data_IF_793229365805
#
_entry.id   IF_793229365805
#
_cell.length_a   1.000
_cell.length_b   1.000
_cell.length_c   1.000
_cell.angle_alpha   90.00
_cell.angle_beta   90.00
_cell.angle_gamma   90.00
#
_symmetry.space_group_name_H-M   'P 1'
#
loop_
_entity.id
_entity.type
_entity.pdbx_description
1 polymer ?
#
# COMPACT_ATOMS: atom_id res chain seq x y z
N UNK A 1 -37.36 19.58 28.47
CA UNK A 1 -36.70 17.82 28.47
C UNK A 1 -37.18 16.89 28.14
N UNK A 2 -38.65 17.05 27.43
CA UNK A 2 -39.41 15.33 27.02
C UNK A 2 -39.36 15.70 25.38
N UNK A 3 -39.33 16.38 24.77
CA UNK A 3 -39.10 16.13 23.51
C UNK A 3 -37.88 15.34 22.73
N UNK A 4 -37.04 15.24 23.28
CA UNK A 4 -35.51 14.98 22.41
C UNK A 4 -35.67 12.71 22.58
N UNK A 5 -36.44 12.58 23.81
CA UNK A 5 -36.41 11.15 24.09
C UNK A 5 -37.55 10.27 23.14
N UNK A 6 -38.29 11.25 22.57
CA UNK A 6 -39.54 10.20 21.66
C UNK A 6 -38.84 9.85 19.84
N UNK A 7 -37.92 10.57 19.66
CA UNK A 7 -37.03 10.01 18.78
C UNK A 7 -35.83 8.82 18.89
N UNK A 8 -35.75 8.30 20.03
CA UNK A 8 -34.99 7.10 20.54
C UNK A 8 -35.64 6.53 20.06
N UNK A 9 -36.83 6.26 20.02
CA UNK A 9 -37.78 4.59 19.80
C UNK A 9 -37.55 3.89 18.39
N UNK A 10 -36.83 2.85 18.62
CA UNK A 10 -36.47 1.74 17.62
C UNK A 10 -38.19 1.70 16.63
N UNK A 11 -39.21 1.94 17.57
CA UNK A 11 -40.45 1.69 16.47
C UNK A 11 -40.79 3.08 15.65
N UNK A 12 -40.12 4.17 15.40
CA UNK A 12 -40.45 5.14 14.81
C UNK A 12 -39.09 4.87 13.78
N UNK A 13 -38.09 4.45 13.70
CA UNK A 13 -36.82 3.93 12.59
C UNK A 13 -38.20 2.84 11.77
N UNK A 14 -38.20 2.07 12.53
CA UNK A 14 -39.01 1.11 11.48
C UNK A 14 -40.22 1.47 10.55
N UNK A 15 -40.89 2.12 11.24
CA UNK A 15 -41.89 2.85 10.70
C UNK A 15 -41.10 4.00 9.38
N UNK A 16 -40.60 4.53 9.47
CA UNK A 16 -39.74 5.61 8.92
C UNK A 16 -39.40 4.62 7.41
N UNK A 17 -38.26 3.71 8.16
CA UNK A 17 -37.87 2.63 6.80
C UNK A 17 -38.95 1.98 5.93
N UNK A 18 -40.14 1.73 6.93
CA UNK A 18 -41.07 1.11 5.88
C UNK A 18 -42.36 1.90 5.19
N UNK A 19 -42.47 3.41 5.88
CA UNK A 19 -42.78 4.12 4.79
C UNK A 19 -41.70 4.87 3.47
N UNK A 20 -40.92 4.60 3.97
CA UNK A 20 -39.86 5.06 2.69
C UNK A 20 -39.56 3.74 1.81
N UNK A 21 -40.05 2.84 2.17
CA UNK A 21 -40.06 1.65 1.29
C UNK A 21 -41.19 1.35 0.35
N UNK A 22 -42.61 1.19 1.34
CA UNK A 22 -43.87 1.68 0.44
C UNK A 22 -43.85 2.56 -0.47
N UNK A 23 -43.08 4.34 0.27
CA UNK A 23 -42.96 5.00 -1.25
C UNK A 23 -41.88 4.91 -2.06
N UNK A 24 -41.39 4.24 -2.28
CA UNK A 24 -40.27 3.15 -3.13
C UNK A 24 -40.80 3.01 -3.91
N UNK A 25 -41.84 1.72 -3.47
CA UNK A 25 -42.46 0.89 -4.57
C UNK A 25 -43.73 1.60 -5.42
N UNK A 26 -44.73 2.47 -4.54
CA UNK A 26 -45.07 3.30 -5.38
C UNK A 26 -44.76 4.31 -6.40
N UNK A 27 -43.31 4.71 -6.28
CA UNK A 27 -42.80 5.24 -7.02
C UNK A 27 -42.44 5.02 -8.07
N UNK A 28 -42.44 3.20 -8.29
CA UNK A 28 -41.59 2.49 -8.57
C UNK A 28 -42.74 1.99 -9.74
N UNK A 29 -43.95 1.47 -9.14
CA UNK A 29 -45.26 1.35 -9.64
C UNK A 29 -45.69 2.13 -10.73
N UNK A 30 -45.33 3.33 -11.16
CA UNK A 30 -46.57 4.79 -11.46
C UNK A 30 -44.93 5.27 -12.65
N UNK A 31 -43.76 4.76 -12.29
CA UNK A 31 -42.77 5.38 -13.42
C UNK A 31 -42.10 4.63 -13.96
N UNK A 32 -42.27 4.38 -15.14
CA UNK A 32 -41.42 3.38 -15.95
C UNK A 32 -39.42 3.72 -15.60
N UNK A 33 -39.22 2.63 -15.87
CA UNK A 33 -37.69 2.32 -15.12
C UNK A 33 -36.57 3.36 -15.18
N UNK A 34 -36.96 3.86 -16.56
CA UNK A 34 -36.07 4.39 -17.45
C UNK A 34 -36.28 6.03 -17.21
N UNK A 35 -37.19 6.44 -16.04
CA UNK A 35 -37.61 8.43 -15.68
C UNK A 35 -37.77 8.40 -14.19
N UNK A 36 -36.92 7.40 -13.30
CA UNK A 36 -36.57 7.50 -12.07
C UNK A 36 -35.02 7.40 -11.94
N UNK A 37 -34.05 7.41 -12.65
CA UNK A 37 -33.28 7.97 -13.02
C UNK A 37 -33.07 9.36 -12.20
N UNK A 38 -31.52 9.68 -11.82
CA UNK A 38 -30.95 10.92 -11.46
C UNK A 38 -31.23 11.92 -12.32
N UNK A 39 -31.46 13.12 -12.66
CA UNK A 39 -32.01 14.02 -13.36
C UNK A 39 -30.41 14.52 -14.45
N UNK A 40 -29.43 14.19 -13.90
CA UNK A 40 -27.95 14.72 -14.46
C UNK A 40 -26.57 13.57 -14.18
N UNK A 41 -26.89 12.77 -15.59
CA UNK A 41 -25.78 11.86 -15.48
C UNK A 41 -24.46 12.28 -15.53
N UNK A 42 -23.48 12.99 -14.72
CA UNK A 42 -22.12 13.54 -14.95
C UNK A 42 -21.07 12.49 -15.18
N UNK A 43 -21.29 11.00 -15.03
CA UNK A 43 -20.66 10.18 -14.89
C UNK A 43 -19.75 9.65 -16.13
N UNK A 44 -20.98 9.64 -17.31
CA UNK A 44 -20.15 9.61 -18.61
C UNK A 44 -18.91 10.57 -19.09
N UNK A 45 -19.44 11.37 -18.66
CA UNK A 45 -18.40 12.86 -18.60
C UNK A 45 -17.04 12.29 -18.29
N UNK A 46 -17.24 12.57 -16.89
CA UNK A 46 -15.79 12.01 -16.34
C UNK A 46 -15.30 10.69 -16.40
N UNK A 47 -15.91 10.17 -16.65
CA UNK A 47 -15.32 8.71 -17.61
C UNK A 47 -14.14 8.51 -18.61
N UNK A 48 -14.67 9.53 -19.25
CA UNK A 48 -14.42 9.61 -20.63
C UNK A 48 -13.18 10.49 -20.57
N UNK A 49 -12.86 11.64 -19.77
CA UNK A 49 -11.96 12.14 -19.88
C UNK A 49 -10.78 11.50 -18.72
N UNK A 50 -10.97 10.77 -17.90
CA UNK A 50 -10.18 9.79 -17.35
C UNK A 50 -9.38 8.86 -17.88
N UNK A 51 -10.54 8.26 -18.44
CA UNK A 51 -10.13 7.22 -19.67
C UNK A 51 -9.08 7.66 -21.09
N UNK A 52 -9.65 8.56 -21.43
CA UNK A 52 -8.65 9.27 -22.77
C UNK A 52 -7.92 9.63 -22.30
N UNK A 53 -7.44 10.16 -20.90
CA UNK A 53 -6.21 10.62 -20.15
C UNK A 53 -5.28 9.13 -20.03
N UNK A 54 -6.08 8.77 -19.54
CA UNK A 54 -5.04 7.08 -19.11
C UNK A 54 -4.63 6.71 -20.53
N UNK A 55 -5.51 6.47 -21.83
CA UNK A 55 -5.02 6.22 -22.91
C UNK A 55 -3.67 6.94 -23.51
N UNK A 56 -3.83 8.11 -23.24
CA UNK A 56 -3.32 9.30 -23.66
C UNK A 56 -1.54 8.65 -22.91
N UNK A 57 -1.66 8.73 -21.91
CA UNK A 57 -0.63 8.46 -21.03
C UNK A 57 0.01 6.76 -20.62
N UNK A 58 -0.69 6.07 -21.60
CA UNK A 58 -0.15 5.03 -21.81
C UNK A 58 0.65 4.78 -23.00
N UNK A 59 0.02 5.37 -24.20
CA UNK A 59 0.73 5.76 -25.22
C UNK A 59 2.17 6.42 -25.33
N UNK A 60 1.86 8.06 -24.83
CA UNK A 60 3.43 8.72 -24.29
C UNK A 60 4.27 8.25 -23.41
N UNK A 61 3.57 7.39 -22.21
CA UNK A 61 4.69 6.87 -20.89
C UNK A 61 4.94 5.61 -21.38
N UNK A 62 4.94 5.08 -22.97
CA UNK A 62 5.04 3.49 -23.30
C UNK A 62 6.65 3.44 -22.64
N UNK A 63 7.61 3.75 -23.64
CA UNK A 63 9.19 3.85 -22.98
C UNK A 63 9.52 4.25 -21.76
N UNK A 64 9.14 4.80 -20.99
CA UNK A 64 9.27 5.30 -19.25
C UNK A 64 8.83 3.42 -18.70
N UNK A 65 7.03 3.27 -19.06
CA UNK A 65 6.67 2.39 -18.21
C UNK A 65 7.43 1.13 -18.23
N UNK A 66 8.02 0.57 -19.92
CA UNK A 66 8.18 -0.53 -20.31
C UNK A 66 10.03 -0.74 -19.57
N UNK A 67 10.65 0.81 -19.80
CA UNK A 67 11.79 0.58 -19.30
C UNK A 67 11.92 0.43 -17.87
N UNK A 68 10.71 0.76 -16.58
CA UNK A 68 10.83 0.08 -15.72
C UNK A 68 10.50 -1.69 -15.50
N UNK A 69 9.32 -1.63 -16.06
CA UNK A 69 8.84 -3.11 -16.00
C UNK A 69 9.97 -3.65 -16.43
N UNK A 70 10.78 -3.26 -17.31
CA UNK A 70 12.10 -4.85 -18.04
C UNK A 70 13.12 -4.24 -17.20
N UNK A 71 13.66 -3.67 -16.11
CA UNK A 71 14.39 -3.56 -15.16
C UNK A 71 13.98 -4.43 -14.07
N UNK A 72 12.14 -4.31 -13.96
CA UNK A 72 11.98 -4.98 -12.63
C UNK A 72 12.33 -6.39 -12.64
N UNK A 73 11.29 -6.56 -14.08
CA UNK A 73 11.73 -8.06 -14.37
C UNK A 73 13.27 -9.00 -14.61
N UNK A 74 14.12 -8.06 -14.75
CA UNK A 74 15.62 -8.52 -14.29
C UNK A 74 15.70 -8.56 -13.41
N UNK A 75 15.73 -7.46 -12.41
CA UNK A 75 16.24 -7.64 -11.40
C UNK A 75 15.49 -8.98 -10.25
N UNK A 76 14.34 -8.97 -10.56
CA UNK A 76 13.83 -9.97 -9.91
C UNK A 76 13.83 -11.18 -10.68
N UNK A 77 13.77 -11.41 -11.90
CA UNK A 77 14.38 -12.86 -12.55
C UNK A 77 15.86 -13.23 -11.89
N UNK A 78 16.83 -12.36 -11.76
CA UNK A 78 17.60 -12.79 -11.34
C UNK A 78 18.02 -12.95 -9.88
N UNK A 79 17.44 -12.29 -9.24
CA UNK A 79 17.25 -12.75 -7.43
C UNK A 79 15.83 -13.61 -7.46
N UNK A 80 15.30 -14.71 -8.18
CA UNK A 80 14.77 -15.54 -8.10
C UNK A 80 15.59 -16.78 -8.42
N UNK A 81 16.20 -16.50 -9.07
CA UNK A 81 17.02 -17.38 -9.65
C UNK A 81 17.80 -17.61 -8.88
N UNK A 82 18.71 -17.06 -8.19
CA UNK A 82 19.81 -16.74 -7.11
C UNK A 82 18.89 -16.94 -6.13
N UNK A 83 17.35 -17.51 -5.73
CA UNK A 83 16.71 -17.82 -4.63
C UNK A 83 16.65 -19.46 -4.99
N UNK A 84 15.93 -20.13 -5.81
CA UNK A 84 15.56 -21.09 -6.23
C UNK A 84 17.27 -21.94 -6.35
N UNK A 85 18.14 -21.08 -6.97
CA UNK A 85 19.55 -21.97 -7.01
C UNK A 85 20.08 -22.24 -5.77
N UNK A 86 19.49 -21.57 -4.39
CA UNK A 86 20.01 -22.04 -3.00
C UNK A 86 19.22 -23.47 -3.23
N UNK A 87 20.13 -24.87 -2.57
CA UNK A 87 19.25 -25.68 -1.92
C UNK A 87 18.27 -25.84 -1.34
N UNK A 88 16.89 -26.05 -1.35
CA UNK A 88 15.89 -26.34 0.05
C UNK A 88 16.21 -26.50 1.28
N UNK A 89 17.08 -27.39 1.60
CA UNK A 89 17.38 -27.52 2.88
C UNK A 89 18.46 -26.18 3.19
N UNK A 90 19.13 -25.81 2.34
CA UNK A 90 19.61 -24.31 3.25
C UNK A 90 18.91 -23.21 3.11
N UNK A 91 18.12 -23.52 2.02
CA UNK A 91 17.00 -21.86 2.76
C UNK A 91 16.35 -22.31 3.70
N UNK A 92 15.38 -23.37 4.01
CA UNK A 92 14.95 -23.72 5.37
C UNK A 92 15.65 -23.36 6.86
N UNK A 93 16.56 -24.12 6.92
CA UNK A 93 17.61 -23.43 7.75
C UNK A 93 17.96 -21.92 7.80
N UNK A 94 18.44 -21.19 7.02
CA UNK A 94 18.03 -19.94 6.85
C UNK A 94 17.35 -19.21 7.18
N UNK A 95 15.97 -19.58 6.91
CA UNK A 95 14.59 -19.18 7.22
C UNK A 95 14.65 -19.11 8.86
N UNK A 96 14.82 -20.52 9.25
CA UNK A 96 15.04 -20.87 10.58
C UNK A 96 15.72 -19.77 11.35
N UNK A 97 16.92 -20.03 11.14
CA UNK A 97 18.31 -19.03 11.32
C UNK A 97 17.51 -17.56 11.72
N UNK A 98 16.70 -16.45 10.47
CA UNK A 98 16.49 -15.29 10.62
C UNK A 98 15.37 -15.42 11.95
N UNK A 99 14.49 -16.65 11.85
CA UNK A 99 13.15 -16.58 12.62
C UNK A 99 13.40 -16.34 14.04
N UNK A 100 15.03 -17.30 14.00
CA UNK A 100 15.05 -17.35 15.77
C UNK A 100 15.98 -16.05 16.27
N UNK A 101 16.73 -15.48 15.45
CA UNK A 101 17.50 -14.34 16.00
C UNK A 101 16.37 -13.27 15.61
N UNK A 102 15.38 -13.09 14.83
CA UNK A 102 15.19 -11.48 15.14
C UNK A 102 13.85 -11.55 16.21
N UNK A 103 13.50 -12.95 16.22
CA UNK A 103 12.01 -12.93 16.85
C UNK A 103 12.40 -14.09 18.23
N UNK A 104 12.17 -14.95 17.93
CA UNK A 104 12.31 -15.75 19.12
C UNK A 104 12.73 -17.96 18.50
N UNK A 105 12.99 -18.54 19.38
CA UNK A 105 13.14 -19.78 18.55
C UNK A 105 12.09 -20.89 18.11
N UNK A 106 10.70 -20.35 19.32
CA UNK A 106 9.35 -21.20 18.99
C UNK A 106 9.25 -20.32 17.17
N UNK A 107 9.19 -19.17 16.40
CA UNK A 107 9.14 -18.14 15.40
C UNK A 107 10.11 -18.97 14.20
N UNK A 108 11.68 -18.95 14.94
CA UNK A 108 12.04 -19.67 13.68
C UNK A 108 11.75 -21.25 13.61
N UNK A 109 11.29 -22.13 14.26
CA UNK A 109 10.65 -23.86 14.20
C UNK A 109 8.97 -23.61 13.26
N UNK A 110 8.18 -22.41 13.84
CA UNK A 110 7.38 -22.03 13.22
C UNK A 110 7.51 -21.75 11.32
N UNK A 111 8.67 -21.15 11.20
CA UNK A 111 8.76 -20.46 9.71
C UNK A 111 9.55 -21.72 9.14
N UNK A 112 10.02 -22.48 9.63
CA UNK A 112 10.98 -23.34 9.18
C UNK A 112 9.93 -24.71 8.54
N UNK A 113 8.98 -25.24 9.40
CA UNK A 113 8.02 -26.15 9.28
C UNK A 113 6.50 -25.35 8.16
N UNK A 114 6.55 -23.75 8.24
CA UNK A 114 5.58 -23.84 6.75
C UNK A 114 6.22 -23.70 6.23
N UNK A 115 7.47 -23.63 5.78
CA UNK A 115 8.36 -24.08 4.43
C UNK A 115 8.16 -24.91 3.90
N UNK A 116 8.27 -26.10 5.12
CA UNK A 116 8.70 -27.29 4.22
C UNK A 116 7.29 -27.87 3.99
N UNK A 117 6.47 -27.06 4.40
CA UNK A 117 4.81 -27.57 4.46
C UNK A 117 4.30 -27.41 2.73
N UNK A 118 4.98 -26.16 2.32
CA UNK A 118 4.66 -25.18 1.22
C UNK A 118 5.64 -26.26 -0.07
N UNK A 119 6.61 -26.68 0.20
CA UNK A 119 7.88 -27.51 0.22
C UNK A 119 6.42 -28.35 -0.47
N UNK A 120 6.37 -29.35 0.40
CA UNK A 120 6.02 -30.37 0.39
C UNK A 120 4.27 -30.78 -1.01
N UNK A 121 3.42 -29.39 -0.70
CA UNK A 121 2.45 -29.19 -1.93
C UNK A 121 3.01 -28.67 -3.23
N UNK A 122 4.10 -28.59 -3.67
CA UNK A 122 5.51 -28.40 -4.56
C UNK A 122 4.72 -27.12 -5.27
N UNK A 123 4.88 -26.05 -3.93
CA UNK A 123 4.97 -24.45 -4.21
C UNK A 123 5.98 -23.88 -4.25
N UNK A 124 6.82 -24.42 -3.87
CA UNK A 124 8.71 -24.36 -3.79
C UNK A 124 9.05 -22.76 -4.87
N UNK A 125 9.37 -22.94 -5.84
CA UNK A 125 9.54 -21.79 -6.97
C UNK A 125 8.56 -20.85 -6.66
N UNK A 126 6.76 -20.68 -6.59
CA UNK A 126 5.95 -19.62 -6.86
C UNK A 126 6.14 -18.49 -4.98
N UNK A 127 6.74 -19.90 -3.23
CA UNK A 127 7.34 -19.19 -2.58
C UNK A 127 8.49 -18.10 -2.81
N UNK A 128 9.48 -18.98 -3.66
CA UNK A 128 10.71 -17.75 -3.83
C UNK A 128 10.25 -16.74 -4.58
N UNK A 129 9.48 -16.74 -5.95
CA UNK A 129 8.89 -15.35 -6.36
C UNK A 129 8.25 -14.69 -5.18
N UNK A 130 7.39 -14.98 -4.19
CA UNK A 130 6.88 -13.89 -3.20
C UNK A 130 7.80 -13.09 -2.33
N UNK A 131 8.80 -14.44 -2.10
CA UNK A 131 9.68 -13.63 -1.14
C UNK A 131 10.46 -12.74 -2.32
N UNK A 132 11.11 -12.83 -3.44
CA UNK A 132 11.69 -11.95 -4.41
C UNK A 132 11.10 -10.69 -4.67
N UNK A 133 9.91 -11.21 -4.79
CA UNK A 133 8.73 -9.51 -4.83
C UNK A 133 8.80 -9.16 -3.62
N UNK A 134 8.86 -9.38 -2.94
CA UNK A 134 8.87 -8.55 -1.04
C UNK A 134 10.33 -7.90 -0.68
N UNK A 135 11.36 -8.78 -1.04
CA UNK A 135 12.55 -8.03 -1.11
C UNK A 135 12.99 -6.77 -1.97
N UNK A 136 12.35 -6.93 -3.34
CA UNK A 136 12.53 -5.81 -3.76
C UNK A 136 11.41 -4.72 -3.69
N UNK A 137 10.10 -5.18 -3.31
CA UNK A 137 9.14 -4.15 -3.43
C UNK A 137 9.57 -3.06 -2.01
N UNK A 138 10.31 -3.91 -0.54
CA UNK A 138 10.58 -3.41 0.42
C UNK A 138 12.25 -2.47 0.68
N UNK A 139 12.74 -3.01 -0.55
CA UNK A 139 14.17 -1.92 -1.21
C UNK A 139 13.75 -1.13 -1.68
N UNK A 140 12.98 -1.13 -2.72
CA UNK A 140 12.14 0.38 -3.10
C UNK A 140 11.55 1.29 -1.91
N UNK A 141 10.81 0.69 -1.67
CA UNK A 141 9.61 1.62 -0.42
C UNK A 141 10.98 2.20 0.85
N UNK A 142 11.94 1.57 0.97
CA UNK A 142 12.92 2.26 1.92
C UNK A 142 13.67 3.02 1.25
N UNK A 143 14.21 3.02 0.19
CA UNK A 143 15.02 3.72 -0.67
C UNK A 143 14.73 5.42 -1.03
N UNK A 144 13.10 4.72 -1.40
CA UNK A 144 12.06 6.52 -1.68
C UNK A 144 11.57 6.92 -0.45
N UNK A 145 10.95 5.56 0.68
CA UNK A 145 10.20 6.17 1.91
C UNK A 145 11.12 6.43 2.83
N UNK A 146 12.36 6.37 3.51
CA UNK A 146 13.43 7.35 4.31
C UNK A 146 13.86 8.51 3.88
N UNK A 147 14.16 8.65 2.79
CA UNK A 147 14.34 10.30 2.45
C UNK A 147 13.44 11.24 2.53
N UNK A 148 12.34 10.74 1.76
CA UNK A 148 10.57 11.60 1.78
C UNK A 148 10.56 11.53 3.35
N UNK A 149 10.32 10.50 4.31
CA UNK A 149 10.13 10.80 5.81
C UNK A 149 11.15 12.04 6.62
N UNK A 150 12.27 11.52 6.25
CA UNK A 150 13.25 12.72 6.92
C UNK A 150 12.99 14.29 6.03
N UNK A 151 12.74 14.19 4.95
CA UNK A 151 11.80 16.01 4.53
C UNK A 151 11.24 16.09 5.34
N UNK A 152 9.85 15.36 5.32
CA UNK A 152 8.92 15.12 6.14
C UNK A 152 9.06 16.00 8.15
N UNK A 153 10.16 15.12 8.59
CA UNK A 153 10.20 15.51 9.47
C UNK A 153 11.05 16.61 9.92
N UNK A 154 11.85 17.18 8.78
CA UNK A 154 12.40 18.67 9.09
C UNK A 154 11.44 19.89 8.62
N UNK A 155 10.33 19.62 8.03
CA UNK A 155 9.24 20.63 7.46
C UNK A 155 8.28 20.41 8.30
N UNK A 156 7.38 21.05 9.23
CA UNK A 156 5.37 21.47 9.24
C UNK A 156 4.84 21.77 8.17
N UNK A 157 5.75 21.95 7.09
CA UNK A 157 4.52 22.72 6.00
C UNK A 157 4.81 21.53 4.79
N UNK A 158 6.02 20.78 4.81
CA UNK A 158 5.95 19.67 3.54
C UNK A 158 4.92 18.45 4.38
N UNK A 159 5.01 18.27 5.75
CA UNK A 159 4.23 17.35 6.57
C UNK A 159 2.78 17.82 6.08
N UNK A 160 2.36 18.67 6.34
CA UNK A 160 1.15 19.03 6.27
C UNK A 160 0.28 19.11 4.86
N UNK A 161 1.47 19.28 3.67
CA UNK A 161 1.17 18.95 2.40
C UNK A 161 1.16 17.39 1.62
N UNK A 162 1.57 16.52 2.07
CA UNK A 162 2.02 15.62 2.10
C UNK A 162 1.18 14.42 3.25
N UNK A 163 0.82 14.92 4.12
CA UNK A 163 -0.60 14.07 5.09
C UNK A 163 -1.62 14.05 4.33
N UNK A 164 -2.14 14.58 3.32
CA UNK A 164 -3.46 13.98 2.69
C UNK A 164 -2.99 12.96 1.19
N UNK A 165 -2.01 13.48 0.98
CA UNK A 165 -1.56 12.10 -0.14
C UNK A 165 -1.03 10.70 0.64
N UNK A 166 -0.63 11.13 1.76
CA UNK A 166 -0.21 9.45 2.19
C UNK A 166 -1.45 8.94 3.23
N UNK A 167 -2.61 9.76 3.07
CA UNK A 167 -4.02 8.96 3.47
C UNK A 167 -5.06 8.85 3.19
N UNK A 168 -4.74 9.33 1.78
CA UNK A 168 -5.20 8.74 0.50
C UNK A 168 -5.04 7.83 0.31
N UNK A 169 -3.71 7.64 0.19
CA UNK A 169 -2.53 5.94 0.00
C UNK A 169 -3.65 5.01 0.69
N UNK A 170 -3.89 5.41 1.63
CA UNK A 170 -4.41 3.99 2.95
C UNK A 170 -5.85 3.88 2.87
N UNK A 171 -6.25 4.53 2.14
CA UNK A 171 -8.14 4.67 1.68
C UNK A 171 -8.51 4.05 0.83
N UNK A 172 -7.19 3.77 -0.41
CA UNK A 172 -7.80 2.60 -1.09
C UNK A 172 -7.67 1.68 -1.53
N UNK A 173 -8.71 0.51 -1.78
CA UNK A 173 -8.38 -0.81 -1.91
C UNK A 173 -7.61 -1.43 -2.77
N UNK A 174 -6.52 -1.83 -2.59
CA UNK A 174 -5.45 -2.29 -3.48
C UNK A 174 -6.30 -2.83 -4.45
N UNK A 175 -7.28 -3.09 -4.75
CA UNK A 175 -7.83 -3.32 -6.24
C UNK A 175 -8.11 -2.45 -7.38
N UNK A 176 -8.14 -0.91 -6.79
CA UNK A 176 -8.28 -0.09 -7.26
C UNK A 176 -7.21 0.48 -8.27
N UNK A 177 -5.98 -0.25 -7.42
CA UNK A 177 -4.83 0.49 -8.18
C UNK A 177 -4.13 -0.65 -9.28
N UNK A 178 -4.88 -1.76 -8.80
CA UNK A 178 -4.12 -3.11 -9.68
C UNK A 178 -4.82 -2.65 -11.38
N UNK A 179 -6.15 -2.24 -11.37
CA UNK A 179 -6.37 -1.90 -12.65
C UNK A 179 -5.74 -0.54 -13.21
N UNK A 180 -5.37 0.47 -13.38
CA UNK A 180 -4.41 1.14 -13.88
C UNK A 180 -3.11 0.81 -13.46
N UNK A 181 -2.67 0.02 -12.87
CA UNK A 181 -1.43 -0.50 -12.39
C UNK A 181 -0.90 -1.78 -13.85
N UNK A 182 -2.47 -2.38 -14.39
CA UNK A 182 -1.92 -3.68 -15.14
C UNK A 182 -1.62 -3.04 -16.54
N UNK A 183 -2.84 -1.90 -16.92
CA UNK A 183 -2.70 -1.27 -18.17
C UNK A 183 -1.38 -0.72 -18.33
N UNK A 184 -0.51 0.17 -17.53
CA UNK A 184 0.83 0.37 -17.71
C UNK A 184 1.86 -0.63 -17.25
N UNK A 185 2.00 -1.38 -16.90
CA UNK A 185 3.03 -2.35 -16.38
C UNK A 185 2.66 -3.89 -16.84
N UNK A 186 1.66 -4.31 -17.62
CA UNK A 186 1.04 -5.24 -17.72
C UNK A 186 0.67 -6.31 -16.51
N UNK A 187 0.19 -7.26 -17.01
CA UNK A 187 -0.21 -8.49 -15.72
C UNK A 187 1.32 -9.19 -15.32
N UNK A 188 1.14 -9.46 -14.57
CA UNK A 188 2.19 -10.48 -13.42
C UNK A 188 2.99 -10.17 -12.24
N UNK A 189 4.14 -10.66 -12.32
CA UNK A 189 4.94 -10.30 -11.01
C UNK A 189 5.38 -8.60 -10.33
N UNK A 190 5.66 -8.00 -12.03
CA UNK A 190 5.99 -6.41 -11.81
C UNK A 190 4.46 -5.70 -11.51
N UNK A 191 3.30 -5.97 -11.64
CA UNK A 191 2.20 -5.50 -10.49
C UNK A 191 2.23 -5.85 -9.57
N UNK A 192 2.32 -6.78 -9.27
CA UNK A 192 2.81 -6.81 -7.59
C UNK A 192 3.64 -6.33 -7.45
N UNK A 193 4.74 -6.02 -7.52
CA UNK A 193 5.57 -5.45 -7.12
C UNK A 193 5.19 -3.87 -7.05
N UNK A 194 5.10 -3.34 -7.76
CA UNK A 194 4.61 -2.02 -7.82
C UNK A 194 3.09 -1.85 -6.64
N UNK A 195 2.26 -2.54 -6.32
CA UNK A 195 1.14 -2.78 -5.81
C UNK A 195 1.37 -2.89 -4.24
N UNK A 196 2.57 -3.40 -4.14
CA UNK A 196 3.28 -3.56 -2.89
C UNK A 196 4.40 -2.30 -2.44
N UNK A 197 5.01 -1.87 -3.58
CA UNK A 197 5.53 -0.46 -2.61
C UNK A 197 4.54 0.51 -3.05
N UNK A 198 3.33 0.57 -3.45
CA UNK A 198 2.21 1.63 -2.99
C UNK A 198 1.93 1.40 -1.54
N UNK A 199 1.66 -0.15 -1.29
CA UNK A 199 1.06 -0.18 0.31
C UNK A 199 2.55 -0.17 1.11
N UNK A 200 3.56 -0.01 0.69
CA UNK A 200 4.38 -0.09 1.96
C UNK A 200 5.08 1.15 2.10
N UNK A 201 4.90 1.96 1.34
CA UNK A 201 5.49 3.52 1.15
C UNK A 201 4.94 4.32 2.16
N UNK A 202 3.55 4.42 2.74
CA UNK A 202 3.39 5.18 3.31
C UNK A 202 3.52 4.83 5.09
N UNK A 203 3.85 3.52 5.60
CA UNK A 203 3.85 3.71 6.78
C UNK A 203 5.49 3.67 6.89
N UNK A 204 6.39 3.52 5.94
CA UNK A 204 7.81 3.79 5.81
C UNK A 204 7.67 5.38 5.78
N UNK A 205 7.35 5.96 5.07
CA UNK A 205 7.42 7.50 5.45
C UNK A 205 7.39 8.13 7.10
N UNK A 206 5.85 7.96 7.38
CA UNK A 206 5.10 7.86 8.65
C UNK A 206 6.04 7.37 9.79
N UNK A 207 6.63 6.33 9.75
CA UNK A 207 7.41 5.92 11.04
C UNK A 207 8.79 6.57 10.84
N UNK A 208 9.41 7.16 10.11
CA UNK A 208 10.49 7.35 9.51
C UNK A 208 10.14 9.25 10.35
N UNK A 209 9.29 9.60 9.94
CA UNK A 209 9.06 10.96 10.47
C UNK A 209 8.96 10.75 11.74
N UNK A 210 8.13 10.10 12.30
CA UNK A 210 7.60 9.84 13.53
C UNK A 210 9.20 9.75 14.51
N UNK A 211 10.04 8.48 14.09
CA UNK A 211 11.14 8.28 14.53
C UNK A 211 11.81 9.45 15.14
N UNK A 212 12.58 10.46 13.46
CA UNK A 212 13.04 11.48 14.07
C UNK A 212 12.81 12.31 14.83
N UNK A 213 11.56 12.61 15.15
CA UNK A 213 10.85 14.20 15.96
C UNK A 213 10.91 13.28 16.82
N UNK A 214 10.40 11.98 17.57
CA UNK A 214 10.59 11.94 19.11
C UNK A 214 11.99 11.66 19.64
N UNK A 215 12.88 12.09 19.27
CA UNK A 215 14.17 11.97 19.68
C UNK A 215 14.33 12.68 20.08
N UNK A 216 14.93 12.37 21.77
CA UNK A 216 14.70 13.18 22.78
C UNK A 216 15.87 14.76 22.89
N UNK A 217 14.79 15.90 23.05
CA UNK A 217 15.83 17.45 22.52
C UNK A 217 17.35 16.88 23.50
N UNK A 218 17.10 16.66 24.51
CA UNK A 218 18.66 16.59 25.11
C UNK A 218 20.06 16.12 24.88
N UNK A 219 19.69 14.80 23.28
CA UNK A 219 20.56 13.75 22.79
C UNK A 219 20.65 14.81 21.92
N UNK A 220 19.58 15.51 20.71
CA UNK A 220 20.09 16.80 20.26
C UNK A 220 21.05 17.84 20.24
N UNK A 221 21.07 18.29 21.68
CA UNK A 221 21.83 19.24 22.32
C UNK A 221 23.16 18.84 22.62
N UNK A 222 23.23 17.56 23.31
CA UNK A 222 24.25 17.11 23.57
C UNK A 222 25.21 16.49 22.28
N UNK A 223 24.49 15.95 21.07
CA UNK A 223 25.01 16.07 19.61
C UNK A 223 25.22 17.60 18.92
N UNK A 224 24.76 18.16 19.48
CA UNK A 224 24.65 19.60 18.69
C UNK A 224 26.39 20.62 19.58
N UNK A 225 26.52 20.13 20.96
CA UNK A 225 27.31 20.68 21.80
C UNK A 225 28.65 19.66 21.07
N UNK A 226 28.34 18.80 20.62
CA UNK A 226 29.97 18.16 20.35
C UNK A 226 30.37 18.54 19.38
N UNK A 227 29.27 18.30 18.28
CA UNK A 227 30.29 19.10 16.79
C UNK A 227 30.80 20.43 17.26
N UNK A 228 30.16 21.49 18.24
CA UNK A 228 30.89 22.23 18.32
C UNK A 228 31.92 22.60 18.95
N UNK A 229 33.04 21.59 19.26
CA UNK A 229 34.07 21.22 20.26
C UNK A 229 35.15 20.55 20.15
N UNK A 230 34.94 20.35 18.33
CA UNK A 230 35.95 19.41 17.43
C UNK A 230 36.34 21.20 16.69
N UNK A 231 37.95 21.54 17.18
CA UNK A 231 38.29 22.63 16.63
C UNK A 231 39.01 22.01 14.94
N UNK A 232 38.02 22.34 14.55
CA UNK A 232 38.74 22.07 13.14
C UNK A 232 39.82 22.85 12.52
N UNK A 233 40.97 22.21 13.08
CA UNK A 233 42.29 22.66 12.82
C UNK A 233 42.97 21.79 11.70
N UNK A 234 42.63 22.22 10.69
CA UNK A 234 43.82 21.88 9.49
C UNK A 234 43.44 23.02 8.65
#
# INVERSE_FOLDING_TARGET
MKFIQKFRSPIFLISAICGALIASVIIHSIKGEDDLGYPTNIGPEISNTIDGFLAWLVVNGEWFFDGINDNLKIVLGKLREFLVWIPWPVMVSLIFLLGWRLGSFRIGIISALGMILIGLVNLWEPAMVTIAIMAVSVSIAVIFGIPIGILMARSNLIETLLRPVLDAMKTHAEFRYLVPGIMLFGLGNVAAIIATVLYSIPPCIRLTNLGIRQVNPSVVEAGSHLVNYIPITF
#
